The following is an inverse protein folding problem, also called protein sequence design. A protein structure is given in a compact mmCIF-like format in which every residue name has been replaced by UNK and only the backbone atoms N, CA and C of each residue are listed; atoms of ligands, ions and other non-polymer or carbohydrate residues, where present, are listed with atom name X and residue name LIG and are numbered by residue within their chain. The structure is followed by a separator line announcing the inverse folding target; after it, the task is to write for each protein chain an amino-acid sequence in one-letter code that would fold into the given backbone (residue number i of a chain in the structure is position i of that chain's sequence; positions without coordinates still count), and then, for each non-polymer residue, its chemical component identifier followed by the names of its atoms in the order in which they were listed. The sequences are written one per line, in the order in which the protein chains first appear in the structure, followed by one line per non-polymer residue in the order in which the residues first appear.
data_IF_662492009395
#
_entry.id   IF_662492009395
#
_cell.length_a   1.000
_cell.length_b   1.000
_cell.length_c   1.000
_cell.angle_alpha   90.00
_cell.angle_beta   90.00
_cell.angle_gamma   90.00
#
_symmetry.space_group_name_H-M   'P 1'
#
loop_
_entity.id
_entity.type
_entity.pdbx_description
1 polymer ?
#
# COMPACT_ATOMS: atom_id res chain seq x y z
N UNK A 1 12.18 -12.38 4.43
CA UNK A 1 12.02 -13.11 3.28
C UNK A 1 13.36 -13.19 2.75
N UNK A 2 13.82 -13.87 1.91
CA UNK A 2 15.17 -13.49 0.57
C UNK A 2 15.03 -14.00 -0.42
N UNK A 3 14.45 -15.25 -0.56
CA UNK A 3 13.85 -15.93 -1.82
C UNK A 3 13.83 -15.00 -3.08
N UNK A 4 14.37 -15.39 -4.44
CA UNK A 4 13.42 -14.59 -5.70
C UNK A 4 12.17 -15.26 -5.91
N UNK A 5 12.01 -16.13 -5.60
CA UNK A 5 10.21 -16.66 -5.79
C UNK A 5 9.35 -15.75 -4.87
N UNK A 6 9.34 -15.83 -3.58
CA UNK A 6 8.87 -15.08 -2.79
C UNK A 6 8.39 -13.54 -3.07
N UNK A 7 9.64 -12.57 -3.65
CA UNK A 7 9.49 -11.58 -4.30
C UNK A 7 9.03 -11.19 -5.53
N UNK A 8 8.89 -12.30 -6.67
CA UNK A 8 7.89 -12.35 -7.55
C UNK A 8 6.18 -12.39 -7.37
N UNK A 9 6.50 -13.34 -6.38
CA UNK A 9 4.73 -13.71 -6.09
C UNK A 9 3.98 -12.33 -5.20
N UNK A 10 5.17 -11.64 -4.58
CA UNK A 10 4.85 -10.15 -4.15
C UNK A 10 4.49 -9.68 -5.27
N UNK A 11 4.43 -9.72 -6.36
CA UNK A 11 3.74 -8.44 -7.32
C UNK A 11 2.25 -8.72 -8.14
N UNK A 12 2.14 -10.01 -7.39
CA UNK A 12 0.75 -10.19 -8.14
C UNK A 12 0.17 -10.01 -6.59
N UNK A 13 0.31 -9.77 -5.70
CA UNK A 13 -0.22 -9.00 -4.59
C UNK A 13 -1.14 -7.36 -4.06
N UNK A 14 -1.54 -7.10 -3.16
CA UNK A 14 -1.80 -5.44 -3.23
C UNK A 14 -0.85 -4.79 -3.39
N UNK A 15 -0.85 -3.37 -3.89
CA UNK A 15 0.39 -2.65 -4.10
C UNK A 15 -0.20 -1.14 -3.76
N UNK A 16 0.33 -0.57 -2.88
CA UNK A 16 0.20 0.92 -2.62
C UNK A 16 1.94 1.79 -2.47
N UNK A 17 1.62 2.49 -3.75
CA UNK A 17 2.79 3.45 -3.99
C UNK A 17 2.68 4.64 -2.98
N UNK A 18 4.02 4.88 -2.34
CA UNK A 18 4.02 6.33 -1.80
C UNK A 18 5.19 6.92 -2.19
N UNK A 19 5.13 8.17 -1.75
CA UNK A 19 6.36 8.87 -2.18
C UNK A 19 7.85 8.31 -1.62
N UNK A 20 7.83 7.70 -0.72
CA UNK A 20 9.47 7.38 -0.60
C UNK A 20 9.55 5.94 -0.92
N UNK A 21 8.54 4.94 -1.54
CA UNK A 21 8.44 3.54 -1.74
C UNK A 21 7.20 2.94 -2.36
N UNK A 22 7.27 1.88 -2.43
CA UNK A 22 6.15 1.15 -2.50
C UNK A 22 5.87 -0.05 -2.06
N UNK A 23 4.64 -0.04 -1.12
CA UNK A 23 4.39 -1.00 -0.59
C UNK A 23 3.47 -2.24 -1.55
N UNK A 24 4.34 -3.68 -1.11
CA UNK A 24 3.85 -4.92 -2.03
C UNK A 24 2.82 -5.59 -0.45
N UNK A 25 1.74 -6.17 -0.48
CA UNK A 25 1.28 -7.10 1.05
C UNK A 25 0.34 -8.43 -0.30
N UNK A 26 1.10 -9.18 -0.22
CA UNK A 26 0.54 -10.74 -0.70
C UNK A 26 0.28 -11.69 0.57
N UNK A 27 -1.02 -11.59 0.96
CA UNK A 27 -1.46 -13.04 1.95
C UNK A 27 -1.16 -14.23 1.32
N UNK A 28 -0.66 -14.90 2.45
CA UNK A 28 0.33 -16.34 1.75
C UNK A 28 -0.97 -17.70 1.94
N UNK A 29 -2.11 -17.67 2.56
CA UNK A 29 -3.28 -17.94 3.02
C UNK A 29 -2.94 -19.57 3.20
N UNK A 30 -1.34 -20.10 3.88
CA UNK A 30 -0.81 -21.35 4.13
C UNK A 30 -0.91 -21.51 5.98
N UNK A 31 -2.15 -20.85 6.08
CA UNK A 31 -1.72 -21.16 7.88
C UNK A 31 -0.73 -20.89 8.78
N UNK A 32 0.31 -20.16 7.88
CA UNK A 32 1.06 -19.68 9.23
C UNK A 32 1.17 -17.74 9.19
N UNK A 33 0.51 -17.75 10.55
CA UNK A 33 0.01 -16.27 11.22
C UNK A 33 1.61 -15.28 10.89
N UNK A 34 2.95 -15.53 10.51
CA UNK A 34 4.25 -14.82 10.41
C UNK A 34 3.87 -13.95 9.75
N UNK A 35 4.38 -12.70 10.12
CA UNK A 35 4.20 -11.64 8.57
C UNK A 35 5.90 -11.74 8.21
N UNK A 36 5.90 -12.00 6.90
CA UNK A 36 7.28 -11.74 6.19
C UNK A 36 7.69 -10.45 5.90
N UNK A 37 9.17 -9.76 6.35
CA UNK A 37 9.45 -8.34 5.63
C UNK A 37 10.25 -8.90 4.46
N UNK A 38 9.83 -8.12 3.17
CA UNK A 38 10.88 -8.05 1.91
C UNK A 38 11.68 -6.69 1.86
N UNK A 39 12.98 -6.50 1.43
CA UNK A 39 13.03 -5.14 1.53
C UNK A 39 13.89 -5.53 0.09
N UNK A 40 13.37 -4.46 -0.89
CA UNK A 40 14.41 -4.12 -2.31
C UNK A 40 14.44 -2.55 -2.43
N UNK A 41 16.00 -2.68 -2.98
CA UNK A 41 16.50 -1.17 -3.94
C UNK A 41 16.87 -1.40 -4.76
N UNK A 42 16.37 -0.50 -5.54
CA UNK A 42 17.39 -0.52 -7.37
C UNK A 42 18.25 0.23 -6.61
N UNK A 43 19.03 -0.23 -8.27
CA UNK A 43 20.26 0.24 -8.19
C UNK A 43 19.94 2.01 -8.60
N UNK A 44 19.38 2.36 -9.57
CA UNK A 44 18.73 3.94 -9.39
C UNK A 44 18.72 4.58 -8.44
N UNK A 45 18.68 4.19 -7.06
CA UNK A 45 18.19 5.07 -6.01
C UNK A 45 19.74 5.77 -5.86
N UNK A 46 20.65 4.75 -6.13
CA UNK A 46 22.42 5.10 -5.99
C UNK A 46 23.39 4.25 -5.27
N UNK A 47 24.51 4.67 -4.78
CA UNK A 47 25.62 3.74 -4.33
C UNK A 47 24.99 2.71 -3.57
N UNK A 48 26.29 1.52 -3.33
CA UNK A 48 25.77 0.85 -2.20
C UNK A 48 25.59 0.97 -0.87
N UNK A 49 26.15 2.24 -0.74
CA UNK A 49 26.04 2.97 0.89
C UNK A 49 24.82 3.76 1.44
N UNK A 50 24.41 4.13 0.22
CA UNK A 50 22.79 4.45 0.27
C UNK A 50 21.55 3.78 0.03
N UNK A 51 21.75 2.60 -0.85
CA UNK A 51 21.34 1.18 -0.76
C UNK A 51 21.15 1.07 0.75
N UNK A 52 22.23 0.58 1.21
CA UNK A 52 22.17 -0.10 3.07
C UNK A 52 21.95 1.02 3.75
N UNK A 53 21.87 1.73 3.27
CA UNK A 53 20.88 3.07 4.78
C UNK A 53 20.08 2.81 4.57
N UNK A 54 19.70 3.29 3.06
CA UNK A 54 17.51 2.86 2.96
C UNK A 54 17.42 1.26 3.76
N UNK A 55 17.81 0.61 3.32
CA UNK A 55 17.32 -0.71 3.67
C UNK A 55 17.81 -0.76 5.35
N UNK A 56 18.41 -0.88 6.15
CA UNK A 56 18.78 -0.10 7.59
C UNK A 56 17.49 0.58 7.94
N UNK A 57 17.08 1.57 7.62
CA UNK A 57 15.95 2.84 8.22
C UNK A 57 14.89 1.86 7.63
N UNK A 58 14.34 1.24 6.62
CA UNK A 58 13.14 0.58 6.27
C UNK A 58 12.86 -0.55 7.30
N UNK A 59 13.79 -1.59 7.74
CA UNK A 59 14.22 -2.24 8.65
C UNK A 59 13.70 -1.92 10.02
N UNK A 60 13.94 -0.25 10.39
CA UNK A 60 13.31 -0.13 11.75
C UNK A 60 12.47 0.81 11.50
N UNK A 61 11.66 1.47 10.13
CA UNK A 61 10.41 1.86 9.98
C UNK A 61 9.09 0.54 10.16
N UNK A 62 9.53 -0.57 9.30
CA UNK A 62 9.15 -1.62 9.09
C UNK A 62 8.91 -2.29 10.97
N UNK A 63 10.13 -2.35 11.64
CA UNK A 63 10.23 -3.28 12.93
C UNK A 63 8.76 -2.29 13.69
N UNK A 64 8.73 -0.78 13.72
CA UNK A 64 8.10 0.06 14.64
C UNK A 64 6.61 0.14 14.23
N UNK A 65 6.28 -0.07 12.72
CA UNK A 65 4.95 -0.16 12.06
C UNK A 65 3.98 -1.68 12.13
N UNK A 66 4.98 -2.33 11.84
CA UNK A 66 4.07 -3.94 11.03
C UNK A 66 3.44 -4.63 12.78
N UNK A 67 4.08 -4.38 14.17
CA UNK A 67 3.50 -5.22 15.01
C UNK A 67 2.20 -4.44 15.31
N UNK A 68 2.08 -3.81 15.16
CA UNK A 68 0.53 -3.42 15.20
C UNK A 68 -0.36 -3.06 14.31
N UNK A 69 0.48 -2.57 12.93
CA UNK A 69 -0.89 -2.16 11.94
C UNK A 69 -0.28 -3.03 10.39
N UNK A 70 0.47 -4.24 10.86
CA UNK A 70 1.09 -5.52 9.55
C UNK A 70 -0.52 -6.26 9.60
N UNK A 71 -0.54 -6.81 8.19
CA UNK A 71 -1.24 -7.71 8.10
C UNK A 71 -0.79 -9.76 8.09
N UNK A 72 -1.52 -9.95 9.41
CA UNK A 72 -0.83 -11.33 9.94
C UNK A 72 -0.93 -12.18 8.50
N UNK A 73 0.52 -13.37 8.49
CA UNK A 73 0.15 -13.92 7.55
C UNK A 73 0.87 -14.01 6.13
N UNK A 74 0.54 -12.30 5.89
CA UNK A 74 1.24 -11.75 4.84
C UNK A 74 2.72 -12.03 4.34
N UNK A 75 3.41 -11.41 3.62
CA UNK A 75 4.46 -11.03 2.98
C UNK A 75 4.54 -9.12 2.73
N UNK A 76 4.79 -8.64 3.32
CA UNK A 76 4.98 -7.38 3.32
C UNK A 76 6.59 -6.71 2.19
N UNK A 77 6.18 -6.50 0.95
CA UNK A 77 7.61 -5.63 0.27
C UNK A 77 7.89 -4.29 0.47
N UNK A 78 8.95 -4.07 1.16
CA UNK A 78 8.97 -2.42 0.74
C UNK A 78 10.16 -2.13 -0.61
N UNK A 79 9.60 -1.52 -1.41
CA UNK A 79 10.82 -1.37 -2.69
C UNK A 79 10.61 0.27 -2.40
N UNK A 80 12.27 0.31 -2.09
CA UNK A 80 12.92 1.83 -2.19
C UNK A 80 13.08 2.59 -3.43
N UNK A 81 12.28 3.71 -3.68
CA UNK A 81 12.41 5.17 -4.72
C UNK A 81 13.07 5.91 -3.95
N UNK A 82 13.75 6.56 -5.12
CA UNK A 82 14.56 8.01 -5.22
C UNK A 82 13.44 8.96 -4.44
N UNK A 83 14.78 9.81 -3.24
CA UNK A 83 13.84 10.71 -2.94
C UNK A 83 13.77 9.80 -0.90
N UNK A 84 13.24 8.79 -1.03
CA UNK A 84 13.27 7.91 0.19
C UNK A 84 14.32 8.16 1.43
N UNK A 85 15.43 7.97 1.08
CA UNK A 85 16.51 8.41 1.70
C UNK A 85 16.19 9.94 2.69
N UNK A 86 16.00 10.92 2.06
CA UNK A 86 15.95 12.17 2.42
C UNK A 86 14.73 12.41 3.21
N UNK A 87 14.26 12.02 2.98
CA UNK A 87 12.52 11.80 3.44
C UNK A 87 12.46 12.10 5.55
N UNK A 88 11.91 12.57 5.93
CA UNK A 88 11.56 12.34 7.51
C UNK A 88 11.57 10.93 7.84
N UNK A 89 11.87 10.88 9.01
CA UNK A 89 11.36 8.92 9.46
C UNK A 89 9.34 8.92 9.65
N UNK A 90 9.45 10.03 10.38
CA UNK A 90 7.91 10.28 11.01
C UNK A 90 7.05 10.56 9.70
N UNK A 91 7.23 11.28 8.82
CA UNK A 91 6.51 11.16 6.83
C UNK A 91 6.50 9.36 6.75
N UNK A 92 7.49 9.02 6.74
CA UNK A 92 7.39 7.31 6.18
C UNK A 92 6.99 6.67 7.41
N UNK A 93 7.07 6.89 8.49
CA UNK A 93 5.80 6.37 9.32
C UNK A 93 4.60 6.76 8.92
N UNK A 94 3.97 7.54 8.59
CA UNK A 94 2.98 7.95 8.46
C UNK A 94 2.45 7.33 6.88
N UNK A 95 3.07 7.28 5.98
CA UNK A 95 3.08 6.70 4.66
C UNK A 95 2.87 5.53 4.59
N UNK A 96 3.57 4.64 5.53
CA UNK A 96 3.59 2.80 5.91
C UNK A 96 2.21 3.02 6.41
N UNK A 97 1.73 3.51 7.18
CA UNK A 97 0.64 3.14 8.25
C UNK A 97 -0.24 3.73 7.36
N UNK A 98 -0.75 4.67 6.70
CA UNK A 98 -1.50 4.89 5.63
C UNK A 98 -1.78 3.87 5.14
N UNK A 99 -0.53 3.44 3.71
CA UNK A 99 -0.77 2.20 3.02
C UNK A 99 -1.26 1.07 3.69
N UNK A 100 -0.44 0.94 4.61
CA UNK A 100 -1.31 -0.80 5.66
C UNK A 100 -2.66 -0.42 5.56
N UNK A 101 -3.03 0.93 5.92
CA UNK A 101 -4.85 0.80 6.29
C UNK A 101 -5.72 1.03 5.07
N UNK A 102 -5.16 1.73 3.83
CA UNK A 102 -5.58 1.46 2.66
C UNK A 102 -5.78 0.08 2.19
N UNK A 103 -4.32 -0.63 2.36
CA UNK A 103 -4.78 -2.03 2.14
C UNK A 103 -5.33 -3.28 3.21
N UNK A 104 -5.50 -2.75 3.88
CA UNK A 104 -6.09 -3.68 5.39
C UNK A 104 -7.56 -3.60 4.46
N UNK A 105 -8.12 -2.48 4.54
CA UNK A 105 -9.99 -2.17 3.50
C UNK A 105 -10.01 -3.13 2.43
N UNK A 106 -9.09 -3.23 1.91
CA UNK A 106 -9.05 -4.07 0.56
C UNK A 106 -8.65 -5.99 0.39
N UNK A 107 -7.69 -6.30 1.77
CA UNK A 107 -7.49 -7.15 1.75
C UNK A 107 -7.94 -8.61 2.94
N UNK A 108 -9.06 -7.42 3.61
CA UNK A 108 -9.80 -8.26 4.47
C UNK A 108 -11.14 -8.54 3.86
N UNK A 109 -11.62 -9.53 3.68
CA UNK A 109 -13.12 -10.11 3.49
C UNK A 109 -13.41 -9.74 4.91
N UNK A 110 -14.72 -8.05 5.55
CA UNK A 110 -14.76 -8.65 6.60
C UNK A 110 -15.44 -9.70 6.95
N UNK A 111 -15.04 -10.06 8.23
CA UNK A 111 -15.47 -11.37 9.02
C UNK A 111 -16.92 -11.46 9.01
N UNK A 112 -17.96 -12.00 8.69
CA UNK A 112 -19.22 -11.86 8.89
C UNK A 112 -19.75 -11.60 10.04
N UNK A 113 -20.01 -10.25 10.65
CA UNK A 113 -20.84 -9.59 11.46
C UNK A 113 -22.07 -10.34 11.52
N UNK A 114 -22.23 -11.29 11.72
CA UNK A 114 -23.86 -11.98 12.34
C UNK A 114 -24.74 -11.14 12.16
N UNK A 115 -25.63 -11.83 11.24
CA UNK A 115 -26.92 -10.75 11.01
C UNK A 115 -26.50 -10.04 10.05
N UNK A 116 -25.66 -9.41 9.57
CA UNK A 116 -25.52 -8.43 8.60
C UNK A 116 -25.26 -8.82 7.22
N UNK A 117 -25.77 -8.24 5.92
CA UNK A 117 -25.29 -9.14 4.98
C UNK A 117 -23.73 -8.79 3.99
N UNK A 118 -23.79 -9.65 3.48
CA UNK A 118 -22.02 -8.96 2.75
C UNK A 118 -22.30 -7.46 2.30
N UNK A 119 -21.35 -7.24 2.07
CA UNK A 119 -20.98 -5.85 1.49
C UNK A 119 -20.98 -6.58 -0.62
N UNK A 120 -20.91 -7.71 -0.75
CA UNK A 120 -21.35 -7.56 -2.27
C UNK A 120 -22.66 -7.43 -2.11
N UNK A 121 -23.49 -8.12 -1.47
CA UNK A 121 -25.49 -8.12 -1.22
C UNK A 121 -25.96 -6.77 -1.24
N UNK A 122 -24.73 -5.54 -0.67
CA UNK A 122 -25.49 -4.13 -0.97
C UNK A 122 -25.25 -3.89 -2.75
N UNK A 123 -26.45 -3.08 -3.18
CA UNK A 123 -26.91 -2.42 -4.43
C UNK A 123 -25.81 -1.53 -4.83
N UNK A 124 -24.82 -1.95 -5.70
CA UNK A 124 -23.51 -1.06 -6.40
C UNK A 124 -24.56 0.41 -6.30
N UNK A 125 -24.37 1.24 -5.69
CA UNK A 125 -24.39 3.03 -6.23
C UNK A 125 -23.53 3.04 -7.18
N UNK A 126 -23.87 3.31 -8.09
CA UNK A 126 -23.08 3.63 -9.57
C UNK A 126 -23.69 5.40 -9.62
N UNK A 127 -23.69 6.03 -8.75
CA UNK A 127 -23.34 7.32 -9.08
C UNK A 127 -22.23 7.93 -9.89
N UNK A 128 -22.06 8.11 -11.06
CA UNK A 128 -22.65 9.34 -12.04
C UNK A 128 -21.00 10.14 -12.14
N UNK A 129 -20.25 10.01 -13.02
CA UNK A 129 -19.96 10.89 -13.45
C UNK A 129 -20.09 12.43 -14.42
N UNK A 130 -19.71 13.29 -14.03
CA UNK A 130 -19.50 13.94 -15.86
C UNK A 130 -20.99 15.46 -15.38
N UNK A 131 -20.58 16.73 -15.62
CA UNK A 131 -20.87 17.72 -15.90
C UNK A 131 -19.94 18.58 -16.98
N UNK A 132 -19.54 17.82 -18.22
CA UNK A 132 -18.47 18.86 -19.04
C UNK A 132 -19.74 20.00 -19.66
N UNK A 133 -19.17 21.53 -19.97
CA UNK A 133 -19.17 22.37 -20.87
C UNK A 133 -20.74 22.18 -21.52
N UNK A 134 -21.56 22.86 -21.98
CA UNK A 134 -22.61 23.54 -22.88
C UNK A 134 -22.27 24.81 -23.03
N UNK A 135 -22.00 25.52 -23.87
CA UNK A 135 -22.71 26.78 -24.60
C UNK A 135 -23.82 27.30 -25.09
N UNK A 136 -24.19 28.27 -24.86
CA UNK A 136 -25.05 28.87 -25.95
C UNK A 136 -25.97 30.32 -25.48
N UNK A 137 -25.40 31.27 -26.43
CA UNK A 137 -26.10 32.50 -26.51
C UNK A 137 -27.65 33.00 -25.73
N UNK A 138 -28.05 34.69 -25.73
CA UNK A 138 -29.21 34.83 -26.11
C UNK A 138 -29.93 35.48 -24.75
N UNK A 139 -29.40 36.71 -25.12
CA UNK A 139 -31.36 38.23 -24.99
C UNK A 139 -31.64 38.30 -23.29
N UNK A 140 -31.67 39.47 -22.91
CA UNK A 140 -32.26 40.31 -22.73
C UNK A 140 -32.07 41.41 -22.18
N UNK A 141 -32.14 42.68 -22.32
CA UNK A 141 -32.64 44.18 -21.68
C UNK A 141 -32.53 44.59 -20.17
N UNK A 142 -31.94 45.57 -19.91
CA UNK A 142 -32.08 46.18 -19.28
C UNK A 142 -31.48 47.79 -19.11
#
# INVERSE_FOLDING_TARGET
MTRRADFLAANGGFRAPTSGFVLLVRRRDDGDATMRLGLTVSKKVGNAVIRNRMKRRFRELARAVLPERGITGADHVLIGRMGGIERPFEMLTADLTNALAKLQRNTVRPEPVEGLPFPSDLPKNKSRASTGSARTDGERDG
#
